data_IF_614269001766
#
_entry.id   IF_614269001766
#
_cell.length_a   1.000
_cell.length_b   1.000
_cell.length_c   1.000
_cell.angle_alpha   90.00
_cell.angle_beta   90.00
_cell.angle_gamma   90.00
#
_symmetry.space_group_name_H-M   'P 1'
#
loop_
_entity.id
_entity.type
_entity.pdbx_description
1 polymer ?
#
# COMPACT_ATOMS: atom_id res chain seq x y z
N UNK A 1 10.48 5.86 10.01
CA UNK A 1 9.98 5.81 9.06
C UNK A 1 10.27 4.34 8.18
N UNK A 2 9.22 3.73 8.24
CA UNK A 2 9.31 2.26 7.42
C UNK A 2 9.87 2.77 5.77
N UNK A 3 10.59 2.88 5.42
CA UNK A 3 10.94 3.67 4.10
C UNK A 3 10.52 1.84 2.86
N UNK A 4 11.22 1.14 3.21
CA UNK A 4 10.60 -0.45 2.37
C UNK A 4 9.35 -0.01 2.47
N UNK A 5 8.18 0.56 3.23
CA UNK A 5 6.64 -0.06 3.39
C UNK A 5 6.34 1.05 2.84
N UNK A 6 6.68 2.25 2.61
CA UNK A 6 6.34 3.38 2.22
C UNK A 6 6.50 2.92 0.52
N UNK A 7 7.73 2.71 0.19
CA UNK A 7 8.06 2.74 -1.34
C UNK A 7 7.49 1.48 -2.16
N UNK A 8 7.32 0.07 -1.18
CA UNK A 8 6.55 -1.12 -1.24
C UNK A 8 4.91 -0.39 -1.96
N UNK A 9 4.63 0.32 -1.10
CA UNK A 9 2.81 1.06 -0.81
C UNK A 9 2.39 1.65 -1.99
N UNK A 10 3.43 2.91 -2.19
CA UNK A 10 3.47 3.50 -2.95
C UNK A 10 3.35 2.45 -5.30
N UNK A 11 4.72 1.90 -5.06
CA UNK A 11 4.59 1.18 -6.19
C UNK A 11 3.10 0.09 -6.63
N UNK A 12 3.27 -0.68 -5.58
CA UNK A 12 2.17 -1.48 -5.57
C UNK A 12 0.12 -0.42 -5.55
N UNK A 13 0.30 0.69 -5.10
CA UNK A 13 -0.59 1.60 -5.56
C UNK A 13 -0.49 2.14 -7.29
N UNK A 14 0.22 2.21 -7.78
CA UNK A 14 0.77 2.66 -8.61
C UNK A 14 0.66 1.38 -10.26
N UNK A 15 0.82 0.26 -9.60
CA UNK A 15 0.55 -0.99 -10.39
C UNK A 15 -0.33 -1.06 -10.50
N UNK A 16 -1.66 -0.76 -9.31
CA UNK A 16 -3.09 -0.86 -9.60
C UNK A 16 -3.47 -0.26 -10.45
N UNK A 17 -3.51 1.05 -10.35
CA UNK A 17 -3.19 2.20 -10.85
C UNK A 17 -3.63 2.00 -13.05
N UNK A 18 -2.19 1.56 -12.94
CA UNK A 18 -1.74 1.39 -14.20
C UNK A 18 -2.47 0.00 -14.62
N UNK A 19 -2.96 -0.85 -14.48
CA UNK A 19 -3.48 -2.15 -15.04
C UNK A 19 -5.29 -1.68 -15.01
N UNK A 20 -5.36 -0.71 -14.05
CA UNK A 20 -7.38 -0.03 -14.88
C UNK A 20 -6.57 0.43 -16.15
N UNK A 21 -5.81 1.47 -16.04
CA UNK A 21 -5.81 2.28 -17.24
C UNK A 21 -5.77 1.48 -18.14
N UNK A 22 -4.57 0.69 -18.60
CA UNK A 22 -4.37 -0.51 -19.58
C UNK A 22 -5.42 -1.25 -19.97
N UNK A 23 -6.42 -2.05 -18.71
CA UNK A 23 -7.23 -2.96 -18.76
C UNK A 23 -8.40 -2.25 -19.74
N UNK A 24 -8.87 -0.89 -19.32
CA UNK A 24 -9.72 -0.17 -19.82
C UNK A 24 -9.46 -0.12 -21.47
N UNK A 25 -7.84 0.25 -21.48
CA UNK A 25 -7.90 0.75 -22.49
C UNK A 25 -7.74 -0.22 -24.19
N UNK A 26 -6.76 -1.45 -23.31
CA UNK A 26 -6.44 -2.49 -24.48
C UNK A 26 -8.04 -3.94 -24.50
N UNK A 27 -9.19 -3.63 -23.59
CA UNK A 27 -10.09 -4.85 -23.56
C UNK A 27 -10.80 -4.47 -24.98
N UNK A 28 -11.11 -5.68 -25.17
CA UNK A 28 -12.19 -5.93 -26.28
C UNK A 28 -13.43 -6.55 -26.00
N UNK A 29 -13.26 -7.17 -25.16
CA UNK A 29 -14.49 -7.75 -23.97
C UNK A 29 -14.87 -7.07 -22.62
N UNK A 30 -16.07 -7.31 -22.37
CA UNK A 30 -16.67 -7.17 -21.01
C UNK A 30 -15.97 -7.99 -19.68
N UNK A 31 -15.60 -8.92 -20.25
CA UNK A 31 -14.65 -9.63 -19.22
C UNK A 31 -13.36 -9.46 -18.71
N UNK A 32 -12.53 -9.12 -19.87
CA UNK A 32 -11.22 -8.35 -19.57
C UNK A 32 -10.93 -7.26 -18.61
N UNK A 33 -12.32 -6.86 -19.03
CA UNK A 33 -12.46 -5.26 -18.27
C UNK A 33 -12.81 -5.69 -16.38
N UNK A 34 -13.64 -6.49 -16.25
CA UNK A 34 -13.58 -7.27 -14.98
C UNK A 34 -12.44 -7.53 -14.31
N UNK A 35 -11.77 -8.28 -15.21
CA UNK A 35 -10.65 -8.82 -14.61
C UNK A 35 -9.47 -7.87 -14.30
N UNK A 36 -9.44 -6.54 -15.27
CA UNK A 36 -8.72 -5.58 -14.69
C UNK A 36 -9.27 -5.19 -13.31
N UNK A 37 -10.03 -4.81 -13.62
CA UNK A 37 -10.86 -3.89 -12.11
C UNK A 37 -10.58 -4.51 -11.27
N UNK A 38 -10.94 -6.19 -10.54
CA UNK A 38 -10.38 -6.97 -9.82
C UNK A 38 -9.34 -6.88 -9.42
N UNK A 39 -8.19 -6.77 -10.48
CA UNK A 39 -6.44 -6.77 -10.35
C UNK A 39 -5.94 -5.42 -9.76
N UNK A 40 -6.46 -4.77 -10.50
CA UNK A 40 -6.25 -3.38 -9.87
C UNK A 40 -6.47 -2.49 -9.05
N UNK A 41 -7.85 -3.18 -8.29
CA UNK A 41 -8.26 -2.46 -6.93
C UNK A 41 -7.60 -3.44 -6.11
N UNK A 42 -7.06 -4.49 -5.91
CA UNK A 42 -6.48 -5.33 -5.23
C UNK A 42 -5.06 -4.62 -5.18
N UNK A 43 -4.55 -4.46 -6.18
CA UNK A 43 -3.00 -3.86 -5.93
C UNK A 43 -3.48 -2.55 -5.50
N UNK A 44 -4.39 -1.34 -5.41
CA UNK A 44 -4.35 0.07 -4.98
C UNK A 44 -4.95 -0.76 -3.22
N UNK A 45 -5.81 -1.72 -2.95
CA UNK A 45 -5.76 -2.26 -1.91
C UNK A 45 -4.61 -2.56 -1.10
N UNK A 46 -3.86 -3.38 -1.38
CA UNK A 46 -2.49 -3.63 -0.97
C UNK A 46 -1.35 -2.72 -0.61
N UNK A 47 -1.32 -1.23 -1.66
CA UNK A 47 -0.46 -0.34 -1.39
C UNK A 47 -1.14 0.65 -0.55
N UNK A 48 -2.67 0.79 -0.37
CA UNK A 48 -3.33 1.55 0.88
C UNK A 48 -2.97 0.69 2.22
N UNK A 49 -2.86 -0.38 2.08
CA UNK A 49 -2.87 -1.46 3.58
C UNK A 49 -1.53 -0.97 3.60
N UNK A 50 -0.24 -1.28 2.98
CA UNK A 50 0.84 -0.99 3.38
C UNK A 50 1.76 0.39 3.89
N UNK A 51 0.52 1.45 2.98
CA UNK A 51 0.73 2.96 3.35
C UNK A 51 0.37 3.08 4.83
N UNK A 52 -0.47 2.23 5.35
CA UNK A 52 -0.94 2.37 6.39
C UNK A 52 -0.30 1.74 8.08
N UNK A 53 -0.19 0.26 7.36
CA UNK A 53 0.79 -0.07 8.59
C UNK A 53 2.00 0.25 8.24
N UNK A 54 2.90 0.96 7.94
CA UNK A 54 3.95 1.28 7.82
C UNK A 54 4.18 2.85 8.79
N UNK A 55 3.28 3.45 8.72
CA UNK A 55 2.38 4.01 9.85
C UNK A 55 2.47 4.20 11.21
N UNK A 56 1.63 2.79 11.16
CA UNK A 56 1.70 2.22 12.54
C UNK A 56 2.82 1.62 13.37
N UNK A 57 3.79 1.29 12.40
CA UNK A 57 4.77 0.88 12.74
C UNK A 57 5.74 1.85 13.39
N UNK A 58 5.96 3.18 12.69
CA UNK A 58 6.10 4.77 13.13
C UNK A 58 6.18 5.00 14.19
N UNK A 59 4.57 4.74 14.87
CA UNK A 59 4.64 5.11 16.36
C UNK A 59 4.75 4.18 17.41
N UNK A 60 4.69 3.14 16.73
CA UNK A 60 4.74 1.98 17.57
C UNK A 60 6.43 1.92 18.28
N UNK A 61 7.60 2.00 17.25
CA UNK A 61 8.83 2.31 17.46
C UNK A 61 9.01 3.73 18.13
N UNK A 62 8.09 4.90 18.22
CA UNK A 62 7.84 6.06 18.82
C UNK A 62 7.56 5.58 20.18
N UNK A 63 6.70 4.63 20.50
CA UNK A 63 5.93 4.70 21.95
C UNK A 63 6.95 3.35 22.52
N UNK A 64 8.01 2.50 22.27
CA UNK A 64 8.86 1.71 22.97
C UNK A 64 9.81 2.58 23.02
N UNK A 65 10.16 3.36 22.46
CA UNK A 65 11.33 4.68 22.47
C UNK A 65 11.43 5.09 24.00
N UNK A 66 10.01 5.98 23.59
CA UNK A 66 9.78 6.79 25.25
C UNK A 66 9.83 6.03 26.41
N UNK A 67 9.74 4.82 26.35
CA UNK A 67 9.36 3.83 27.32
C UNK A 67 10.99 3.23 27.77
N UNK A 68 11.89 3.31 27.20
CA UNK A 68 13.01 3.11 27.01
C UNK A 68 14.11 4.05 28.04
N UNK A 69 13.37 5.15 27.82
CA UNK A 69 14.56 6.34 27.47
C UNK A 69 14.36 6.96 29.53
N UNK A 70 13.10 6.90 29.82
CA UNK A 70 12.54 6.70 31.24
C UNK A 70 13.24 5.84 32.44
N UNK A 71 14.23 6.51 33.03
CA UNK A 71 14.90 5.57 33.87
C UNK A 71 14.17 5.64 34.96
N UNK A 72 13.48 4.71 35.86
CA UNK A 72 12.92 4.67 36.72
C UNK A 72 13.62 5.49 38.14
N UNK A 73 12.89 6.51 38.14
CA UNK A 73 13.05 7.36 39.76
C UNK A 73 12.90 6.48 40.68
#
# INVERSE_FOLDING_TARGET
MNLPGIVSGIVSGLLGIYLLIVGLMTSNGFEEIIISIIFGLFFIGVGIYMLINSKREDEIEKVKYKKSVSPKK
#
